data_IF_849359449930
#
_entry.id   IF_849359449930
#
_cell.length_a   1.000
_cell.length_b   1.000
_cell.length_c   1.000
_cell.angle_alpha   90.00
_cell.angle_beta   90.00
_cell.angle_gamma   90.00
#
_symmetry.space_group_name_H-M   'P 1'
#
loop_
_entity.id
_entity.type
_entity.pdbx_description
1 polymer ?
#
# COMPACT_ATOMS: atom_id res chain seq x y z
N UNK A 1 21.61 17.90 30.67
CA UNK A 1 21.64 18.16 28.99
C UNK A 1 20.17 17.16 28.48
N UNK A 2 20.97 15.85 28.71
CA UNK A 2 20.34 15.10 27.87
C UNK A 2 18.79 14.69 28.56
N UNK A 3 18.51 15.28 29.84
CA UNK A 3 16.97 14.82 30.14
C UNK A 3 15.99 16.24 29.51
N UNK A 4 16.64 16.92 28.89
CA UNK A 4 16.14 18.15 28.39
C UNK A 4 15.79 17.59 26.66
N UNK A 5 17.06 16.97 26.07
CA UNK A 5 16.94 16.51 24.79
C UNK A 5 15.80 15.13 24.66
N UNK A 6 15.85 14.50 25.70
CA UNK A 6 15.07 13.33 25.53
C UNK A 6 13.50 14.03 25.65
N UNK A 7 13.33 15.25 26.59
CA UNK A 7 11.72 16.16 26.50
C UNK A 7 11.53 16.40 25.23
N UNK A 8 12.50 16.84 24.12
CA UNK A 8 12.67 17.82 23.19
C UNK A 8 12.09 16.17 21.87
N UNK A 9 12.83 15.25 22.31
CA UNK A 9 12.13 13.86 21.28
C UNK A 9 10.89 13.42 21.85
N UNK A 10 10.04 13.13 22.67
CA UNK A 10 8.98 13.04 22.91
C UNK A 10 8.15 13.86 22.67
N UNK A 11 8.09 15.11 22.64
CA UNK A 11 7.08 16.27 22.48
C UNK A 11 7.39 16.40 21.63
N UNK A 12 8.35 16.31 20.30
CA UNK A 12 8.31 16.13 18.34
C UNK A 12 7.16 14.74 18.05
N UNK A 13 7.84 13.69 18.84
CA UNK A 13 6.83 12.65 18.47
C UNK A 13 5.38 12.43 18.33
N UNK A 14 4.96 13.16 19.77
CA UNK A 14 3.86 13.76 19.98
C UNK A 14 3.09 14.44 19.17
N UNK A 15 3.75 15.77 18.91
CA UNK A 15 3.51 16.36 18.20
C UNK A 15 3.05 16.23 16.80
N UNK A 16 4.25 15.36 16.25
CA UNK A 16 3.81 14.51 14.73
C UNK A 16 2.55 14.00 14.92
N UNK A 17 2.65 12.83 15.57
CA UNK A 17 1.51 12.04 15.67
C UNK A 17 -0.45 12.38 16.02
N UNK A 18 0.12 14.28 17.09
CA UNK A 18 -1.41 14.68 17.05
C UNK A 18 -1.72 15.04 15.69
N UNK A 19 -0.59 15.78 15.35
CA UNK A 19 -0.86 16.66 14.13
C UNK A 19 -1.70 15.72 12.93
N UNK A 20 -0.63 14.47 12.42
CA UNK A 20 -1.63 12.90 11.89
C UNK A 20 -2.65 13.22 12.12
N UNK A 21 -3.26 12.41 13.17
CA UNK A 21 -4.55 12.51 13.68
C UNK A 21 -5.23 13.62 13.25
N UNK A 22 -5.11 14.76 13.61
CA UNK A 22 -6.16 16.05 13.33
C UNK A 22 -6.07 15.75 11.91
N UNK A 23 -5.60 15.75 10.85
CA UNK A 23 -5.26 15.75 9.97
C UNK A 23 -6.10 14.49 9.16
N UNK A 24 -6.08 13.29 9.68
CA UNK A 24 -7.41 12.12 9.60
C UNK A 24 -8.28 12.58 10.04
N UNK A 25 -8.68 13.30 11.07
CA UNK A 25 -9.76 13.46 11.33
C UNK A 25 -10.55 14.37 10.87
N UNK A 26 -10.09 15.92 10.26
CA UNK A 26 -10.09 16.69 9.39
C UNK A 26 -10.70 16.87 7.94
N UNK A 27 -10.25 14.97 7.50
CA UNK A 27 -10.82 14.58 6.16
C UNK A 27 -9.53 15.07 5.22
N UNK A 28 -8.23 15.86 5.51
CA UNK A 28 -7.83 16.39 4.68
C UNK A 28 -6.87 15.48 3.51
N UNK A 29 -7.26 14.15 4.07
CA UNK A 29 -6.65 12.71 3.41
C UNK A 29 -7.76 11.68 2.48
N UNK A 30 -8.00 12.31 1.04
CA UNK A 30 -9.03 11.55 0.31
C UNK A 30 -9.04 9.63 0.61
N UNK A 31 -10.18 9.38 0.86
CA UNK A 31 -10.10 8.06 1.56
C UNK A 31 -11.03 6.93 -0.22
N UNK A 32 -11.43 7.87 -1.07
CA UNK A 32 -12.42 7.78 -1.83
C UNK A 32 -11.56 6.33 -2.87
N UNK A 33 -12.35 5.28 -3.47
CA UNK A 33 -11.38 4.66 -4.29
C UNK A 33 -10.88 4.60 -4.98
N UNK A 34 -11.62 5.79 -5.82
CA UNK A 34 -11.14 7.01 -7.09
C UNK A 34 -9.77 7.71 -6.76
N UNK A 35 -9.99 7.98 -5.82
CA UNK A 35 -8.77 8.85 -5.59
C UNK A 35 -7.54 8.96 -5.93
N UNK A 36 -6.66 9.81 -6.86
CA UNK A 36 -5.11 9.69 -6.75
C UNK A 36 -4.45 9.62 -5.50
N UNK A 37 -3.86 8.71 -5.06
CA UNK A 37 -2.93 8.57 -3.78
C UNK A 37 -1.87 9.58 -3.82
N UNK A 38 -2.02 10.24 -2.73
CA UNK A 38 -0.51 10.68 -2.59
C UNK A 38 0.79 10.03 -2.82
N UNK A 39 1.84 11.24 -2.46
CA UNK A 39 3.12 10.54 -2.26
C UNK A 39 3.72 9.74 -1.50
N UNK A 40 3.14 10.03 -0.15
CA UNK A 40 3.21 9.47 1.34
C UNK A 40 2.63 7.89 1.37
N UNK A 41 1.06 7.57 0.54
CA UNK A 41 0.68 6.48 0.52
C UNK A 41 1.11 5.44 -0.78
N UNK A 42 1.52 6.34 -1.82
CA UNK A 42 2.21 5.58 -3.12
C UNK A 42 3.19 4.87 -1.66
N UNK A 43 4.45 5.62 -1.26
CA UNK A 43 5.70 5.28 -0.49
C UNK A 43 5.27 3.72 0.08
N UNK A 44 4.51 4.16 0.92
CA UNK A 44 4.26 3.13 2.41
C UNK A 44 4.02 1.70 1.38
N UNK A 45 2.70 1.99 0.49
CA UNK A 45 2.05 0.89 -0.26
C UNK A 45 3.22 0.40 -0.90
N UNK A 46 3.66 0.56 -1.56
CA UNK A 46 5.02 -0.05 -2.41
C UNK A 46 5.81 -1.04 -1.59
N UNK A 47 6.78 -0.06 -0.37
CA UNK A 47 7.53 -0.64 0.23
C UNK A 47 7.06 -2.25 0.97
N UNK A 48 5.71 -1.79 1.43
CA UNK A 48 4.99 -3.05 2.40
C UNK A 48 5.52 -4.08 0.70
N UNK A 49 4.74 -3.91 0.07
CA UNK A 49 4.45 -4.46 -1.30
C UNK A 49 5.41 -5.30 -1.66
N UNK A 50 6.57 -4.78 -1.49
CA UNK A 50 7.93 -5.36 -2.19
C UNK A 50 8.80 -6.16 -0.93
N UNK A 51 8.42 -5.85 0.13
CA UNK A 51 9.24 -6.73 1.10
C UNK A 51 8.36 -7.76 1.51
N UNK A 52 6.55 -7.75 0.88
CA UNK A 52 6.03 -9.22 0.96
C UNK A 52 6.08 -9.90 -0.12
N UNK A 53 6.26 -9.30 -1.42
CA UNK A 53 7.10 -10.23 -2.58
C UNK A 53 8.69 -10.63 -2.50
N UNK A 54 8.97 -10.11 -2.03
CA UNK A 54 10.45 -10.04 -1.28
C UNK A 54 10.42 -12.31 -1.15
N UNK A 55 9.85 -11.64 0.32
CA UNK A 55 9.47 -12.95 1.22
C UNK A 55 8.35 -13.93 0.50
N UNK A 56 7.15 -13.74 -0.20
CA UNK A 56 6.47 -14.90 -0.26
C UNK A 56 5.98 -15.29 -1.91
N UNK A 57 6.33 -14.31 -2.84
CA UNK A 57 6.57 -14.72 -4.06
C UNK A 57 7.13 -15.63 -4.59
N UNK A 58 6.18 -16.60 -5.47
CA UNK A 58 7.13 -17.33 -5.90
C UNK A 58 8.05 -17.28 -6.74
N UNK A 59 9.68 -17.99 -6.78
CA UNK A 59 10.99 -18.01 -7.07
C UNK A 59 11.10 -17.99 -8.62
N UNK A 60 10.10 -18.86 -9.16
CA UNK A 60 10.52 -19.73 -10.08
C UNK A 60 9.66 -19.35 -11.74
N UNK A 61 9.86 -19.53 -12.54
CA UNK A 61 9.34 -19.24 -13.54
C UNK A 61 7.45 -19.31 -13.42
N UNK A 62 7.05 -18.22 -14.52
CA UNK A 62 5.30 -18.77 -14.27
C UNK A 62 5.01 -19.69 -14.42
N UNK A 63 4.16 -20.13 -14.03
CA UNK A 63 3.75 -21.69 -14.09
C UNK A 63 2.41 -21.89 -14.95
N UNK A 64 1.94 -21.22 -15.95
CA UNK A 64 1.11 -20.01 -16.77
C UNK A 64 1.78 -19.76 -18.06
N UNK A 65 2.50 -20.83 -18.93
CA UNK A 65 3.33 -20.69 -20.52
C UNK A 65 2.07 -19.16 -21.20
N UNK A 66 2.66 -17.94 -21.66
CA UNK A 66 2.23 -17.17 -22.37
C UNK A 66 2.05 -17.43 -24.13
N UNK A 67 0.63 -18.21 -23.70
CA UNK A 67 0.43 -18.53 -25.01
C UNK A 67 -1.24 -18.01 -25.10
N UNK A 68 -1.73 -17.67 -26.44
CA UNK A 68 -3.07 -17.61 -27.48
C UNK A 68 -4.01 -18.09 -26.37
N UNK A 69 -3.61 -19.50 -26.27
CA UNK A 69 -4.86 -20.52 -25.32
C UNK A 69 -4.93 -20.68 -24.43
N UNK A 70 -4.40 -19.89 -23.67
CA UNK A 70 -4.00 -19.28 -22.19
C UNK A 70 -4.26 -18.38 -21.76
N UNK A 71 -4.58 -17.31 -22.65
CA UNK A 71 -4.91 -15.93 -22.91
C UNK A 71 -6.37 -15.72 -22.76
N UNK A 72 -6.90 -16.39 -23.93
CA UNK A 72 -8.27 -16.77 -23.85
C UNK A 72 -9.08 -17.14 -22.72
N UNK A 73 -8.50 -18.74 -22.44
CA UNK A 73 -8.93 -19.28 -20.89
C UNK A 73 -8.93 -18.25 -19.90
N UNK A 74 -7.95 -17.47 -19.73
CA UNK A 74 -7.90 -16.45 -18.78
C UNK A 74 -8.94 -15.55 -19.00
N UNK A 75 -8.90 -14.88 -19.71
CA UNK A 75 -10.30 -13.79 -20.18
C UNK A 75 -11.72 -14.12 -19.57
N UNK A 76 -11.41 -15.43 -20.01
CA UNK A 76 -13.46 -16.03 -19.85
C UNK A 76 -12.86 -16.36 -18.14
N UNK A 77 -12.06 -17.57 -17.67
CA UNK A 77 -12.29 -17.13 -16.50
C UNK A 77 -12.30 -15.65 -14.93
N UNK A 78 -11.71 -14.37 -15.83
CA UNK A 78 -11.91 -13.74 -14.93
C UNK A 78 -13.42 -13.00 -15.65
N UNK A 79 -13.68 -13.13 -16.71
CA UNK A 79 -15.21 -12.57 -17.27
C UNK A 79 -16.14 -13.01 -15.94
N UNK A 80 -16.13 -14.65 -16.31
CA UNK A 80 -17.00 -15.25 -15.22
C UNK A 80 -17.21 -15.39 -13.34
N UNK A 81 -15.80 -15.39 -13.08
CA UNK A 81 -15.52 -15.15 -11.21
C UNK A 81 -14.71 -13.61 -10.96
N UNK A 82 -14.50 -12.68 -11.65
CA UNK A 82 -13.62 -11.48 -11.21
C UNK A 82 -13.94 -10.42 -11.86
N UNK A 83 -14.93 -10.04 -13.19
CA UNK A 83 -15.27 -8.68 -13.71
C UNK A 83 -16.97 -8.20 -12.94
N UNK A 84 -17.40 -8.63 -11.86
CA UNK A 84 -18.54 -8.48 -11.22
C UNK A 84 -18.28 -7.37 -9.78
N UNK A 85 -16.84 -7.50 -9.62
CA UNK A 85 -16.50 -6.89 -8.28
C UNK A 85 -15.98 -5.79 -8.70
#
# INVERSE_FOLDING_TARGET
>A
MFRAFLWGVVLTILAALGGGYAVLRAGLIPANADANPGWFETWAAHASLDATLAREAPKGPNPVPLTDANLVAGIDLYGQHCAIC
#
